data_IF_665505932273
#
_entry.id   IF_665505932273
#
_cell.length_a   1.000
_cell.length_b   1.000
_cell.length_c   1.000
_cell.angle_alpha   90.00
_cell.angle_beta   90.00
_cell.angle_gamma   90.00
#
_symmetry.space_group_name_H-M   'P 1'
#
loop_
_entity.id
_entity.type
_entity.pdbx_description
1 polymer ?
#
# COMPACT_ATOMS: atom_id res chain seq x y z
N UNK A 1 -10.25 -25.12 -21.94
CA UNK A 1 -9.96 -25.21 -20.20
C UNK A 1 -8.85 -24.24 -20.16
N UNK A 2 -8.88 -22.97 -20.45
CA UNK A 2 -8.20 -21.89 -20.14
C UNK A 2 -8.40 -20.35 -19.36
N UNK A 3 -9.51 -20.48 -19.18
CA UNK A 3 -9.91 -18.67 -18.65
C UNK A 3 -10.38 -18.63 -17.48
N UNK A 4 -10.64 -19.74 -16.96
CA UNK A 4 -10.95 -20.06 -15.57
C UNK A 4 -9.32 -20.29 -14.43
N UNK A 5 -8.50 -21.00 -15.35
CA UNK A 5 -7.39 -21.21 -14.56
C UNK A 5 -6.52 -19.96 -14.50
N UNK A 6 -6.35 -19.18 -15.91
CA UNK A 6 -5.74 -17.62 -15.56
C UNK A 6 -6.20 -16.73 -14.59
N UNK A 7 -7.79 -16.94 -14.45
CA UNK A 7 -8.69 -15.73 -13.46
C UNK A 7 -8.11 -16.36 -12.04
N UNK A 8 -7.81 -18.05 -12.23
CA UNK A 8 -7.70 -18.60 -10.66
C UNK A 8 -6.29 -18.23 -10.17
N UNK A 9 -5.19 -17.95 -10.76
CA UNK A 9 -3.74 -17.25 -11.33
C UNK A 9 -3.87 -15.90 -10.82
N UNK A 10 -4.57 -15.17 -11.48
CA UNK A 10 -4.86 -13.71 -10.93
C UNK A 10 -5.63 -13.54 -9.67
N UNK A 11 -6.57 -14.40 -9.20
CA UNK A 11 -7.29 -14.28 -8.03
C UNK A 11 -5.94 -14.55 -6.59
N UNK A 12 -5.30 -16.00 -7.55
CA UNK A 12 -3.81 -15.88 -6.35
C UNK A 12 -2.66 -14.68 -6.12
N UNK A 13 -2.79 -14.14 -6.59
CA UNK A 13 -2.00 -13.03 -6.94
C UNK A 13 -2.50 -11.73 -5.98
N UNK A 14 -3.63 -11.90 -5.31
CA UNK A 14 -4.27 -11.03 -4.33
C UNK A 14 -3.40 -11.52 -3.39
N UNK A 15 -2.38 -10.38 -3.61
CA UNK A 15 -1.99 -9.33 -2.38
C UNK A 15 -2.87 -9.05 -2.04
N UNK A 16 -3.44 -9.96 -0.74
CA UNK A 16 -4.93 -8.63 0.13
C UNK A 16 -4.04 -7.99 1.43
N UNK A 17 -3.04 -8.49 1.24
CA UNK A 17 -2.30 -7.22 2.36
C UNK A 17 -0.69 -6.32 1.62
N UNK A 18 -0.56 -5.44 1.58
CA UNK A 18 0.42 -4.46 1.38
C UNK A 18 1.17 -4.13 2.14
N UNK A 19 2.64 -4.12 1.96
CA UNK A 19 3.44 -4.11 3.71
C UNK A 19 4.22 -2.57 2.32
N UNK A 20 4.31 -1.26 3.18
CA UNK A 20 5.11 -0.64 2.98
C UNK A 20 6.22 -0.01 3.64
N UNK A 21 7.60 -0.12 3.22
CA UNK A 21 8.67 0.44 3.84
C UNK A 21 9.34 0.98 3.08
N UNK A 22 9.84 2.54 3.82
CA UNK A 22 10.85 3.67 4.20
C UNK A 22 12.29 3.61 4.86
N UNK A 23 13.19 3.82 4.88
CA UNK A 23 13.69 4.52 5.38
C UNK A 23 13.64 5.96 5.79
N UNK A 24 12.58 6.58 5.57
CA UNK A 24 12.21 8.01 6.16
C UNK A 24 10.63 7.77 6.78
N UNK A 25 11.88 8.12 8.27
CA UNK A 25 10.94 8.08 9.22
C UNK A 25 9.81 9.31 9.34
N UNK A 26 10.13 10.47 8.04
CA UNK A 26 8.56 11.08 8.18
C UNK A 26 7.76 10.91 7.12
N UNK A 27 8.28 10.03 6.40
CA UNK A 27 6.90 9.46 5.04
C UNK A 27 6.21 8.21 6.09
N UNK A 28 6.77 7.39 6.73
CA UNK A 28 5.94 6.23 7.54
C UNK A 28 5.41 6.99 8.81
N UNK A 29 5.75 8.32 9.47
CA UNK A 29 5.02 8.67 10.86
C UNK A 29 3.77 9.76 9.66
N UNK A 30 4.07 9.81 8.27
CA UNK A 30 2.57 10.84 7.50
C UNK A 30 1.37 9.57 7.17
N UNK A 31 2.21 8.20 7.20
CA UNK A 31 1.20 7.42 6.15
C UNK A 31 0.60 6.49 7.20
N UNK A 32 1.25 6.43 8.70
CA UNK A 32 0.80 5.99 9.76
C UNK A 32 -0.38 7.00 11.11
N UNK A 33 0.28 8.31 10.33
CA UNK A 33 -0.54 9.08 11.78
C UNK A 33 -1.32 10.09 11.17
N UNK A 34 -1.88 10.03 10.04
CA UNK A 34 -2.99 10.69 8.96
C UNK A 34 -2.39 12.44 8.98
N UNK A 35 -1.05 12.60 9.47
CA UNK A 35 -0.63 14.09 9.65
C UNK A 35 -0.68 14.26 8.54
N UNK A 36 -1.25 15.27 7.92
CA UNK A 36 -1.05 16.30 6.54
C UNK A 36 -0.19 17.13 6.81
N UNK A 37 0.98 16.63 5.97
CA UNK A 37 2.38 17.26 5.40
C UNK A 37 1.89 17.75 3.86
N UNK A 38 1.39 19.30 3.86
CA UNK A 38 1.10 19.66 2.48
C UNK A 38 2.24 19.31 1.51
N UNK A 39 3.67 19.02 1.62
CA UNK A 39 4.66 18.91 0.40
C UNK A 39 4.21 17.44 0.01
N UNK A 40 3.74 16.32 0.88
CA UNK A 40 4.02 15.14 0.11
C UNK A 40 2.85 14.47 0.26
N UNK A 41 1.64 15.28 0.34
CA UNK A 41 -0.11 15.13 0.23
C UNK A 41 0.02 14.85 -0.90
N UNK A 42 0.60 14.74 -2.30
CA UNK A 42 -0.10 14.10 -3.52
C UNK A 42 0.20 12.90 -3.47
N UNK A 43 1.72 12.29 -3.15
CA UNK A 43 2.24 11.25 -3.17
C UNK A 43 1.32 10.22 -2.14
N UNK A 44 1.31 10.73 -0.89
CA UNK A 44 0.58 10.27 0.43
C UNK A 44 -0.82 9.99 -0.15
N UNK A 45 -1.41 11.08 -0.66
CA UNK A 45 -2.76 10.28 -1.15
C UNK A 45 -3.05 9.15 -2.06
N UNK A 46 -1.93 9.06 -3.23
CA UNK A 46 -2.00 7.81 -3.93
C UNK A 46 -0.91 6.49 -3.29
N UNK A 47 -0.61 6.77 -2.21
CA UNK A 47 -0.36 5.51 -1.54
C UNK A 47 -1.43 5.32 -0.82
N UNK A 48 -2.02 6.23 -0.46
CA UNK A 48 -3.89 5.87 0.37
C UNK A 48 -4.90 5.51 -0.45
N UNK A 49 -4.96 5.98 -1.73
CA UNK A 49 -5.97 5.41 -2.77
C UNK A 49 -5.34 3.92 -3.11
N UNK A 50 -4.05 3.72 -3.52
CA UNK A 50 -3.68 2.18 -3.42
C UNK A 50 -3.87 1.10 -2.59
N UNK A 51 -3.64 1.62 -1.21
CA UNK A 51 -3.87 1.34 -0.42
C UNK A 51 -5.62 0.64 -0.01
N UNK A 52 -6.37 1.41 -0.43
CA UNK A 52 -7.64 1.18 -0.16
C UNK A 52 -8.33 -0.06 -1.13
N UNK A 53 -7.32 -0.40 -1.71
CA UNK A 53 -7.88 -2.17 -2.85
C UNK A 53 -7.10 -3.17 -2.23
N UNK A 54 -6.56 -2.61 -0.61
CA UNK A 54 -6.00 -4.13 0.21
C UNK A 54 -6.79 -4.37 1.11
N UNK A 55 -6.53 -5.59 1.65
CA UNK A 55 -7.70 -5.70 2.60
C UNK A 55 -6.84 -5.26 4.18
N UNK A 56 -5.16 -5.65 4.21
CA UNK A 56 -4.74 -5.63 5.22
C UNK A 56 -3.53 -4.79 4.80
N UNK A 57 -2.97 -3.68 5.25
CA UNK A 57 -1.85 -2.50 5.49
C UNK A 57 -1.16 -2.50 6.07
N UNK A 58 0.33 -2.47 6.11
CA UNK A 58 1.14 -2.46 7.09
C UNK A 58 2.32 -1.18 6.55
N UNK A 59 2.86 0.07 7.32
CA UNK A 59 3.85 0.93 7.28
C UNK A 59 4.99 0.93 8.02
N UNK A 60 6.47 0.02 7.42
CA UNK A 60 7.17 -0.17 8.63
C UNK A 60 8.18 0.76 7.94
N UNK A 61 9.24 1.65 8.55
CA UNK A 61 10.31 2.16 9.21
C UNK A 61 11.69 1.31 8.79
N UNK A 62 12.34 1.10 8.50
CA UNK A 62 13.89 0.43 8.05
C UNK A 62 14.89 1.25 8.32
N UNK A 63 15.84 1.23 9.00
CA UNK A 63 16.64 1.90 9.30
C UNK A 63 18.10 2.07 7.70
#
# INVERSE_FOLDING_TARGET
MSIRSSRQMAVTLKTSNLRVRSDSQTLIKVLTNRAMIKEIFGVVADIKHLSSMFSYISFDFIP
#
